data_IF_680070605398
#
_entry.id   IF_680070605398
#
_cell.length_a   1.000
_cell.length_b   1.000
_cell.length_c   1.000
_cell.angle_alpha   90.00
_cell.angle_beta   90.00
_cell.angle_gamma   90.00
#
_symmetry.space_group_name_H-M   'P 1'
#
loop_
_entity.id
_entity.type
_entity.pdbx_description
1 polymer ?
#
# COMPACT_ATOMS: atom_id res chain seq x y z
N UNK A 1 -7.00 7.81 20.10
CA UNK A 1 -6.50 7.60 19.00
C UNK A 1 -5.60 8.11 17.94
N UNK A 2 -5.20 7.79 16.97
CA UNK A 2 -3.59 7.63 16.09
C UNK A 2 -3.95 8.70 15.40
N UNK A 3 -2.99 10.16 15.80
CA UNK A 3 -3.36 11.35 14.65
C UNK A 3 -2.82 11.27 13.51
N UNK A 4 -3.08 12.13 12.27
CA UNK A 4 -2.81 11.48 11.27
C UNK A 4 -1.48 12.05 10.79
N UNK A 5 -0.70 12.94 11.73
CA UNK A 5 0.63 12.97 11.43
C UNK A 5 1.48 11.80 12.25
N UNK A 6 1.08 11.03 13.15
CA UNK A 6 1.63 9.54 13.28
C UNK A 6 1.22 8.91 12.81
N UNK A 7 0.44 8.73 11.76
CA UNK A 7 0.16 7.61 10.66
C UNK A 7 1.05 7.83 9.44
N UNK A 8 1.35 9.36 9.55
CA UNK A 8 2.07 9.55 8.47
C UNK A 8 3.67 9.50 8.22
N UNK A 9 4.07 9.64 9.77
CA UNK A 9 5.21 8.79 10.25
C UNK A 9 5.64 7.13 10.35
N UNK A 10 4.33 6.87 10.56
CA UNK A 10 4.48 5.40 10.64
C UNK A 10 4.48 4.42 9.30
N UNK A 11 3.76 5.31 8.46
CA UNK A 11 3.83 5.27 6.78
C UNK A 11 5.48 5.15 6.30
N UNK A 12 5.98 6.47 6.74
CA UNK A 12 6.86 6.47 5.82
C UNK A 12 8.55 5.64 6.91
N UNK A 13 7.84 4.73 8.08
CA UNK A 13 8.85 4.29 8.91
C UNK A 13 8.39 2.37 8.45
N UNK A 14 7.68 2.20 7.78
CA UNK A 14 7.37 0.63 7.69
C UNK A 14 7.56 0.93 6.04
N UNK A 15 7.40 1.89 5.09
CA UNK A 15 8.17 1.96 3.84
C UNK A 15 9.16 1.73 4.03
N UNK A 16 10.23 2.48 4.69
CA UNK A 16 11.85 2.24 5.05
C UNK A 16 11.70 0.86 5.31
N UNK A 17 11.54 0.28 5.91
CA UNK A 17 11.63 -0.94 6.56
C UNK A 17 11.40 -2.22 5.24
N UNK A 18 10.30 -1.78 4.90
CA UNK A 18 10.50 -2.80 3.38
C UNK A 18 11.12 -2.74 2.51
N UNK A 19 11.48 -1.71 1.80
CA UNK A 19 12.82 -1.48 0.89
C UNK A 19 13.98 -1.91 1.57
N UNK A 20 14.26 -1.69 3.00
CA UNK A 20 15.49 -1.95 3.69
C UNK A 20 15.66 -3.65 3.51
N UNK A 21 14.45 -4.24 3.53
CA UNK A 21 14.42 -5.81 3.55
C UNK A 21 13.74 -6.55 2.16
N UNK A 22 14.04 -5.42 1.01
CA UNK A 22 14.13 -6.05 -0.43
C UNK A 22 12.68 -6.54 -0.56
N UNK A 23 11.63 -6.09 -0.43
CA UNK A 23 10.16 -6.33 -0.64
C UNK A 23 9.83 -5.21 -1.43
N UNK A 24 10.27 -4.11 -1.73
CA UNK A 24 10.36 -3.17 -2.63
C UNK A 24 11.27 -2.67 -3.04
N UNK A 25 11.43 -2.48 -4.38
CA UNK A 25 12.72 -2.05 -5.61
C UNK A 25 12.55 -1.13 -6.29
N UNK A 26 13.09 0.22 -6.01
CA UNK A 26 13.12 1.31 -7.07
C UNK A 26 11.75 1.95 -6.57
N UNK A 27 10.73 2.40 -7.68
CA UNK A 27 9.06 2.96 -7.50
C UNK A 27 8.18 1.73 -6.97
N UNK A 28 8.55 0.58 -7.38
CA UNK A 28 7.47 -0.69 -7.09
C UNK A 28 6.87 -0.47 -5.54
N UNK A 29 5.96 -0.81 -5.64
CA UNK A 29 4.67 -1.21 -4.47
C UNK A 29 4.14 0.11 -3.83
N UNK A 30 3.04 0.06 -3.19
CA UNK A 30 2.64 1.11 -2.40
C UNK A 30 1.59 1.14 -1.17
N UNK A 31 1.12 1.90 -0.21
CA UNK A 31 0.93 1.49 1.19
C UNK A 31 -0.28 2.74 0.57
N UNK A 32 -1.37 2.46 1.61
CA UNK A 32 -2.32 3.11 2.19
C UNK A 32 -3.13 2.56 3.40
N UNK A 33 -3.29 3.94 3.80
CA UNK A 33 -4.29 3.46 5.13
C UNK A 33 -5.52 4.12 5.45
N UNK A 34 -6.70 3.84 6.23
CA UNK A 34 -7.82 4.29 6.54
C UNK A 34 -7.72 5.32 7.43
N UNK A 35 -7.98 6.83 7.72
CA UNK A 35 -7.86 7.31 8.20
C UNK A 35 -8.81 7.69 9.51
N UNK A 36 -9.10 8.14 10.62
CA UNK A 36 -10.27 8.49 11.32
C UNK A 36 -11.31 9.51 10.73
N UNK A 37 -11.00 10.28 10.01
CA UNK A 37 -11.89 11.27 9.40
C UNK A 37 -12.67 10.30 8.28
N UNK A 38 -12.07 8.83 7.16
CA UNK A 38 -12.63 8.51 6.40
C UNK A 38 -11.53 8.24 5.09
N UNK A 39 -10.59 9.17 5.16
CA UNK A 39 -10.20 9.92 4.33
C UNK A 39 -8.73 8.45 4.18
N UNK A 40 -8.35 8.45 2.75
CA UNK A 40 -7.16 7.49 3.07
C UNK A 40 -5.75 8.16 2.65
N UNK A 41 -4.84 7.61 3.47
CA UNK A 41 -3.83 8.32 3.35
C UNK A 41 -2.86 7.17 2.34
N UNK A 42 -2.07 7.40 1.77
CA UNK A 42 -1.37 6.79 0.38
C UNK A 42 -0.02 7.50 0.41
N UNK A 43 1.01 6.56 -0.28
CA UNK A 43 2.04 6.92 -1.05
C UNK A 43 1.73 7.51 -2.43
N UNK A 44 2.80 8.36 -2.89
CA UNK A 44 2.37 9.44 -3.81
C UNK A 44 3.03 8.27 -5.34
N UNK A 45 2.87 8.27 -6.09
CA UNK A 45 3.26 8.27 -7.87
C UNK A 45 4.71 8.39 -7.31
N UNK A 46 5.14 7.31 -8.66
CA UNK A 46 6.52 6.96 -8.66
C UNK A 46 7.31 7.26 -7.25
N UNK A 47 6.99 7.13 -6.14
CA UNK A 47 7.43 7.28 -5.26
C UNK A 47 8.51 5.95 -4.83
N UNK A 48 9.50 6.36 -4.02
CA UNK A 48 10.39 4.99 -3.76
C UNK A 48 9.52 4.65 -1.87
N UNK A 49 9.17 3.54 -1.78
CA UNK A 49 8.91 3.06 -0.33
C UNK A 49 10.46 3.74 0.37
N UNK A 50 11.66 3.56 0.27
CA UNK A 50 12.70 3.18 0.93
C UNK A 50 13.20 5.20 1.49
N UNK A 51 12.41 6.18 0.44
CA UNK A 51 12.53 7.44 0.58
C UNK A 51 11.40 8.65 0.85
N UNK A 52 10.04 8.05 0.98
CA UNK A 52 9.01 8.60 1.26
C UNK A 52 8.78 9.75 2.54
N UNK A 53 8.57 10.61 2.77
CA UNK A 53 8.21 12.15 2.84
C UNK A 53 6.83 12.24 3.52
N UNK A 54 6.62 12.06 5.02
CA UNK A 54 5.78 12.39 5.46
C UNK A 54 4.67 13.53 5.05
N UNK A 55 4.73 14.73 5.17
CA UNK A 55 4.37 15.81 4.49
C UNK A 55 3.81 15.46 3.41
N UNK A 56 4.47 14.46 2.45
CA UNK A 56 4.14 14.90 0.75
C UNK A 56 3.18 13.80 1.08
N UNK A 57 3.23 13.02 1.46
CA UNK A 57 1.78 11.75 1.47
C UNK A 57 0.69 11.77 0.89
N UNK A 58 0.14 11.50 0.03
CA UNK A 58 -1.18 11.72 -0.63
C UNK A 58 -2.22 11.32 0.52
N UNK A 59 -3.27 12.33 0.17
CA UNK A 59 -4.53 11.72 1.47
C UNK A 59 -5.78 12.39 -0.08
N UNK A 60 -6.86 11.36 -0.34
CA UNK A 60 -7.58 10.97 -1.02
C UNK A 60 -9.07 10.69 -0.34
N UNK A 61 -9.64 11.04 -0.79
CA UNK A 61 -11.48 10.59 -0.37
C UNK A 61 -11.40 9.29 -1.05
N UNK A 62 -12.70 8.49 -0.32
CA UNK A 62 -13.17 7.50 -0.53
C UNK A 62 -13.85 7.46 -1.84
N UNK A 63 -13.71 8.30 -2.70
CA UNK A 63 -14.95 8.76 -3.78
C UNK A 63 -13.47 8.79 -5.09
N UNK A 64 -12.40 9.21 -4.79
CA UNK A 64 -11.39 9.21 -5.23
C UNK A 64 -10.62 10.42 -5.91
N UNK A 65 -11.10 11.04 -5.52
CA UNK A 65 -10.80 12.81 -4.64
C UNK A 65 -9.38 12.85 -4.41
N UNK A 66 -8.57 13.57 -4.73
CA UNK A 66 -7.20 13.88 -4.28
C UNK A 66 -7.41 15.09 -3.62
N UNK A 67 -7.27 15.43 -2.03
CA UNK A 67 -7.41 15.99 -0.79
C UNK A 67 -6.12 17.13 -0.37
N UNK A 68 -5.34 16.42 -0.37
CA UNK A 68 -3.87 16.97 0.07
C UNK A 68 -2.14 16.16 -0.64
N UNK A 69 -1.00 16.39 -0.29
CA UNK A 69 0.07 15.89 -0.55
C UNK A 69 -0.10 16.30 -1.94
N UNK A 70 1.53 15.06 -2.49
CA UNK A 70 1.30 14.86 -3.83
C UNK A 70 0.14 13.94 -4.66
N UNK A 71 0.50 13.83 -5.57
CA UNK A 71 -0.63 13.03 -6.60
C UNK A 71 -0.42 11.82 -6.32
N UNK A 72 -1.96 10.81 -6.18
CA UNK A 72 -1.65 9.29 -5.50
C UNK A 72 -0.99 8.42 -6.43
N UNK A 73 -0.62 7.81 -6.27
CA UNK A 73 0.18 6.26 -7.19
C UNK A 73 -1.65 6.20 -7.81
N UNK A 74 -1.37 5.29 -9.05
CA UNK A 74 -2.54 5.01 -9.94
C UNK A 74 -3.14 3.71 -9.77
N UNK A 75 -2.32 3.01 -8.98
CA UNK A 75 -3.19 2.15 -8.47
C UNK A 75 -3.96 2.49 -6.67
N UNK A 76 -4.21 3.46 -6.65
CA UNK A 76 -5.47 3.90 -5.63
C UNK A 76 -6.57 3.27 -5.56
N UNK A 77 -6.41 3.41 -6.97
CA UNK A 77 -8.11 2.81 -7.50
C UNK A 77 -8.19 1.33 -7.08
N UNK A 78 -7.59 0.04 -6.99
CA UNK A 78 -7.89 -1.02 -6.70
C UNK A 78 -7.90 -1.11 -5.07
N UNK A 79 -6.90 -0.06 -4.38
CA UNK A 79 -6.85 -0.29 -3.06
C UNK A 79 -8.46 0.74 -2.34
N UNK A 80 -8.92 1.63 -3.19
CA UNK A 80 -10.33 1.91 -2.58
C UNK A 80 -10.82 0.87 -3.07
N UNK A 81 -10.92 0.10 -3.96
CA UNK A 81 -11.99 -1.05 -4.21
C UNK A 81 -12.08 -2.36 -2.86
N UNK A 82 -11.07 -2.84 -2.18
CA UNK A 82 -10.60 -2.80 -1.04
C UNK A 82 -11.17 -2.69 0.50
N UNK A 83 -10.89 -1.44 0.43
CA UNK A 83 -11.54 -0.39 1.49
C UNK A 83 -13.25 -0.69 1.40
N UNK A 84 -13.63 -0.41 0.02
CA UNK A 84 -15.43 -0.50 -0.23
C UNK A 84 -15.80 -2.18 0.19
N UNK A 85 -15.43 -2.70 -0.19
CA UNK A 85 -16.01 -3.75 -0.31
C UNK A 85 -16.23 -4.60 0.91
N UNK A 86 -14.59 -4.42 2.18
CA UNK A 86 -14.45 -4.87 3.57
C UNK A 86 -13.91 -4.01 4.39
N UNK A 87 -15.43 -3.49 5.31
CA UNK A 87 -15.57 -3.02 5.99
C UNK A 87 -14.51 -3.21 7.50
N UNK A 88 -14.06 -3.80 7.52
CA UNK A 88 -12.64 -4.49 8.01
C UNK A 88 -11.43 -3.95 7.94
N UNK A 89 -11.07 -3.90 6.55
CA UNK A 89 -9.93 -3.57 5.73
C UNK A 89 -9.77 -2.06 5.96
N UNK A 90 -8.51 -1.48 7.14
CA UNK A 90 -7.87 -0.14 7.58
C UNK A 90 -6.51 0.08 7.01
N UNK A 91 -5.69 -1.02 6.22
CA UNK A 91 -4.58 -0.69 5.66
C UNK A 91 -4.87 -1.62 4.49
N UNK A 92 -3.94 -1.70 3.46
CA UNK A 92 -3.47 -2.38 2.11
C UNK A 92 -1.74 -1.86 2.05
N UNK A 93 -0.98 -2.90 1.97
CA UNK A 93 0.34 -3.16 1.43
C UNK A 93 0.40 -4.30 0.23
N UNK A 94 0.83 -3.16 -0.90
CA UNK A 94 0.96 -3.97 -2.10
C UNK A 94 2.53 -3.69 -2.68
N UNK A 95 2.72 -4.76 -2.98
CA UNK A 95 3.96 -4.83 -3.16
C UNK A 95 4.96 -5.83 -3.80
N UNK A 96 6.01 -5.95 -4.47
CA UNK A 96 6.47 -6.94 -5.71
C UNK A 96 7.43 -7.60 -4.47
N UNK A 97 7.14 -8.38 -4.03
CA UNK A 97 8.13 -9.47 -3.28
C UNK A 97 8.62 -10.38 -4.47
N UNK A 98 10.08 -10.60 -4.10
CA UNK A 98 10.50 -11.61 -5.47
C UNK A 98 9.39 -12.43 -5.50
N UNK A 99 9.59 -13.59 -4.95
CA UNK A 99 8.23 -14.67 -4.84
C UNK A 99 7.62 -14.75 -4.97
N UNK A 100 6.70 -13.68 -4.16
CA UNK A 100 4.77 -13.62 -4.98
C UNK A 100 4.54 -13.28 -6.35
N UNK A 101 5.61 -11.95 -6.77
CA UNK A 101 5.81 -11.69 -7.92
C UNK A 101 6.37 -12.79 -9.20
N UNK A 102 7.38 -13.70 -8.47
CA UNK A 102 7.53 -14.89 -9.67
C UNK A 102 6.45 -16.09 -9.21
N UNK A 103 5.68 -16.30 -7.99
CA UNK A 103 4.03 -17.32 -8.04
C UNK A 103 3.50 -16.67 -8.84
N UNK A 104 3.12 -15.31 -8.89
CA UNK A 104 2.12 -14.59 -9.98
C UNK A 104 2.13 -15.03 -11.18
N UNK A 105 2.95 -15.10 -11.84
CA UNK A 105 3.74 -15.62 -13.25
C UNK A 105 3.33 -16.90 -13.43
N UNK A 106 2.92 -17.87 -12.53
CA UNK A 106 3.00 -19.44 -12.87
C UNK A 106 1.58 -19.70 -13.50
N UNK A 107 1.04 -20.60 -14.12
CA UNK A 107 0.26 -21.00 -14.48
C UNK A 107 -0.44 -22.29 -14.28
N UNK A 108 -1.77 -22.24 -13.70
CA UNK A 108 -2.49 -23.64 -13.32
C UNK A 108 -1.89 -23.58 -11.59
N UNK A 109 -1.89 -22.43 -11.10
CA UNK A 109 -1.90 -22.61 -9.64
C UNK A 109 -3.42 -22.78 -8.74
N UNK A 110 -3.31 -23.50 -7.54
CA UNK A 110 -4.51 -24.07 -7.12
C UNK A 110 -4.60 -22.26 -6.13
N UNK A 111 -6.25 -21.40 -6.59
CA UNK A 111 -6.08 -20.59 -6.45
C UNK A 111 -7.24 -20.91 -4.68
N UNK A 112 -7.09 -22.29 -4.27
CA UNK A 112 -7.38 -22.45 -2.78
C UNK A 112 -6.90 -22.72 -1.83
N UNK A 113 -5.54 -22.81 -2.94
CA UNK A 113 -4.18 -22.99 -1.95
C UNK A 113 -3.05 -22.48 -2.03
N UNK A 114 -2.82 -20.99 -1.26
CA UNK A 114 -1.51 -20.50 -1.77
C UNK A 114 -0.40 -21.18 -1.30
N UNK A 115 0.10 -22.39 -0.70
CA UNK A 115 0.82 -22.59 0.10
C UNK A 115 0.50 -24.39 0.16
N UNK A 116 1.45 -24.71 -1.38
CA UNK A 116 1.19 -26.07 -1.49
C UNK A 116 1.91 -27.02 -0.36
N UNK A 117 1.75 -27.85 0.89
CA UNK A 117 2.37 -28.38 1.42
C UNK A 117 3.59 -28.94 0.92
N UNK A 118 4.95 -28.68 1.93
CA UNK A 118 6.13 -28.58 1.53
C UNK A 118 6.47 -30.00 2.15
N UNK A 119 5.65 -30.72 2.44
CA UNK A 119 5.67 -32.38 2.54
C UNK A 119 5.12 -33.40 2.26
#
# INVERSE_FOLDING_TARGET
>A
MTTEQQAREEMVRLGASFFQRGYATGSAGNLSLLLPDGALLATPTGSCLGELQADRLSKVSLNGDWLSGDKPSKEISFHRALYLNNPECKAVVHLHCTYLTALSCLQGLDVDNAIKPFT
#
